data_IF_283816185356
#
_entry.id   IF_283816185356
#
_cell.length_a   1.000
_cell.length_b   1.000
_cell.length_c   1.000
_cell.angle_alpha   90.00
_cell.angle_beta   90.00
_cell.angle_gamma   90.00
#
_symmetry.space_group_name_H-M   'P 1'
#
loop_
_entity.id
_entity.type
_entity.pdbx_description
1 polymer ?
#
# COMPACT_ATOMS: atom_id res chain seq x y z
N UNK A 1 34.36 -0.83 15.47
CA UNK A 1 33.46 0.28 14.54
C UNK A 1 32.27 1.73 15.30
N UNK A 2 32.47 2.97 15.03
CA UNK A 2 32.39 3.91 15.35
C UNK A 2 31.10 4.00 16.02
N UNK A 3 31.36 5.00 17.23
CA UNK A 3 30.33 5.86 18.29
C UNK A 3 28.93 6.27 17.80
N UNK A 4 29.35 6.66 15.97
CA UNK A 4 27.94 7.24 14.92
C UNK A 4 27.20 6.07 14.50
N UNK A 5 27.18 4.56 14.61
CA UNK A 5 26.79 3.99 13.53
C UNK A 5 25.58 3.66 14.58
N UNK A 6 25.67 3.05 16.01
CA UNK A 6 24.51 2.54 16.95
C UNK A 6 23.43 3.71 16.85
N UNK A 7 23.81 5.34 17.69
CA UNK A 7 23.32 6.18 17.14
C UNK A 7 21.83 6.36 15.88
N UNK A 8 22.87 6.38 15.01
CA UNK A 8 22.41 6.41 13.94
C UNK A 8 21.06 5.13 13.56
N UNK A 9 21.87 3.73 14.13
CA UNK A 9 20.92 2.82 13.90
C UNK A 9 19.36 2.86 14.72
N UNK A 10 19.53 3.56 15.69
CA UNK A 10 18.21 3.83 16.50
C UNK A 10 17.10 4.96 16.07
N UNK A 11 18.34 6.12 15.94
CA UNK A 11 17.17 7.29 14.99
C UNK A 11 16.74 6.53 13.50
N UNK A 12 17.21 5.50 12.88
CA UNK A 12 16.77 5.32 11.33
C UNK A 12 15.74 4.47 12.17
N UNK A 13 15.44 3.68 13.03
CA UNK A 13 14.30 2.82 13.94
C UNK A 13 12.95 3.40 14.16
N UNK A 14 13.92 5.07 14.86
CA UNK A 14 12.65 6.48 15.47
C UNK A 14 11.54 6.78 14.19
N UNK A 15 12.64 6.65 13.07
CA UNK A 15 11.90 7.19 11.74
C UNK A 15 11.25 6.15 10.94
N UNK A 16 11.62 5.06 11.08
CA UNK A 16 10.59 3.76 10.70
C UNK A 16 9.66 3.36 11.96
N UNK A 17 9.52 3.36 12.85
CA UNK A 17 8.42 3.72 13.93
C UNK A 17 7.39 4.86 13.22
N UNK A 18 7.86 5.84 13.22
CA UNK A 18 7.25 7.25 13.24
C UNK A 18 6.40 6.97 12.05
N UNK A 19 6.84 6.77 10.85
CA UNK A 19 5.92 5.97 9.58
C UNK A 19 5.19 5.00 9.64
N UNK A 20 5.23 4.08 10.38
CA UNK A 20 4.12 3.34 10.31
C UNK A 20 3.05 3.11 11.78
N UNK A 21 3.65 4.07 12.48
CA UNK A 21 2.36 4.75 13.43
C UNK A 21 1.91 5.84 13.63
N UNK A 22 2.20 6.83 12.28
CA UNK A 22 1.87 7.61 12.11
C UNK A 22 1.88 9.03 12.78
N UNK A 23 3.41 8.45 14.32
CA UNK A 23 3.27 9.98 15.10
C UNK A 23 4.22 10.60 14.57
N UNK A 24 4.78 11.95 15.14
CA UNK A 24 5.37 12.64 15.10
C UNK A 24 6.92 11.94 15.17
N UNK A 25 8.11 12.15 14.54
CA UNK A 25 9.20 11.85 14.81
C UNK A 25 9.80 12.08 16.06
N UNK A 26 10.14 13.30 16.62
CA UNK A 26 10.15 13.85 18.27
C UNK A 26 9.30 12.82 19.04
N UNK A 27 7.97 12.56 18.88
CA UNK A 27 7.72 11.55 19.57
C UNK A 27 8.38 9.93 19.40
N UNK A 28 8.45 9.48 18.43
CA UNK A 28 9.17 8.01 18.14
C UNK A 28 10.32 8.13 18.42
N UNK A 29 11.66 8.79 18.88
CA UNK A 29 12.84 8.91 19.39
C UNK A 29 12.88 9.17 21.00
N UNK A 30 11.65 9.65 21.56
CA UNK A 30 12.07 9.62 22.34
C UNK A 30 11.18 8.52 23.17
N UNK A 31 10.09 7.50 22.27
CA UNK A 31 10.01 6.15 23.08
C UNK A 31 11.12 5.36 22.68
N UNK A 32 12.12 5.03 21.55
CA UNK A 32 13.57 4.37 21.66
C UNK A 32 14.00 4.69 22.59
N UNK A 33 14.33 6.37 23.27
CA UNK A 33 14.88 6.77 24.50
C UNK A 33 14.43 5.58 25.47
N UNK A 34 13.07 5.67 25.74
CA UNK A 34 12.29 5.35 27.05
C UNK A 34 12.31 3.60 26.49
N UNK A 35 12.48 3.09 26.11
CA UNK A 35 13.29 1.23 25.30
C UNK A 35 14.69 1.16 26.29
N UNK A 36 15.23 2.08 26.41
CA UNK A 36 16.86 2.13 26.56
C UNK A 36 17.03 2.72 27.47
N UNK A 37 15.96 2.78 28.71
CA UNK A 37 15.82 3.33 30.03
C UNK A 37 16.03 4.99 30.68
N UNK A 38 15.82 5.57 29.24
CA UNK A 38 15.64 6.95 29.09
C UNK A 38 14.82 7.54 28.92
N UNK A 39 14.40 8.94 29.35
CA UNK A 39 13.19 9.20 29.72
C UNK A 39 12.77 10.14 28.45
N UNK A 40 13.83 10.85 28.06
CA UNK A 40 13.66 11.31 26.56
C UNK A 40 14.52 11.75 25.61
N UNK A 41 14.93 11.22 23.91
CA UNK A 41 16.03 11.39 23.27
C UNK A 41 17.26 12.13 24.16
N UNK A 42 17.13 13.50 24.38
CA UNK A 42 18.01 14.40 24.62
C UNK A 42 18.96 14.08 26.51
N UNK A 43 18.14 13.17 26.61
CA UNK A 43 18.40 12.49 27.81
C UNK A 43 19.69 11.50 27.49
N UNK A 44 18.89 10.71 26.50
CA UNK A 44 19.79 9.41 25.58
C UNK A 44 21.58 10.26 25.21
N UNK A 45 21.24 11.36 24.49
CA UNK A 45 22.02 12.02 24.16
C UNK A 45 23.20 12.72 24.79
N UNK A 46 22.50 13.08 26.18
CA UNK A 46 23.39 13.20 27.11
C UNK A 46 24.83 12.60 27.95
N UNK A 47 24.07 11.44 27.83
CA UNK A 47 25.13 10.30 28.53
C UNK A 47 25.85 9.74 27.77
N UNK A 48 25.37 9.68 26.20
CA UNK A 48 26.61 9.69 25.44
C UNK A 48 27.56 10.32 25.28
N UNK A 49 27.32 11.57 25.05
CA UNK A 49 28.41 12.72 25.04
C UNK A 49 29.45 12.34 26.46
N UNK A 50 28.52 11.63 27.66
CA UNK A 50 29.35 11.49 28.53
C UNK A 50 30.33 9.71 28.26
N UNK A 51 30.03 9.03 27.14
CA UNK A 51 30.71 8.19 26.97
C UNK A 51 30.07 6.80 26.87
N UNK A 52 28.43 7.08 27.32
CA UNK A 52 27.96 6.06 27.46
C UNK A 52 27.50 5.75 25.65
N UNK A 53 27.36 3.92 25.38
CA UNK A 53 27.08 3.86 24.10
C UNK A 53 26.14 2.58 24.07
N UNK A 54 24.74 2.58 23.38
CA UNK A 54 24.36 1.75 23.04
C UNK A 54 24.58 0.00 22.08
N UNK A 55 24.45 -0.77 23.67
CA UNK A 55 25.16 -2.08 23.18
C UNK A 55 24.67 -2.80 21.86
N UNK A 56 25.15 -4.41 21.36
CA UNK A 56 24.23 -4.61 20.68
C UNK A 56 22.61 -5.45 20.79
N UNK A 57 22.69 -5.49 22.57
CA UNK A 57 21.51 -5.76 22.84
C UNK A 57 20.15 -4.64 23.01
N UNK A 58 20.56 -3.84 23.32
CA UNK A 58 19.94 -2.14 23.47
C UNK A 58 19.61 -2.42 21.76
N UNK A 59 20.48 -2.16 20.84
CA UNK A 59 19.88 -2.38 19.67
C UNK A 59 18.78 -3.43 19.23
N UNK A 60 19.44 -4.67 19.50
CA UNK A 60 17.99 -5.98 19.57
C UNK A 60 16.59 -5.74 20.30
N UNK A 61 16.94 -5.00 21.91
CA UNK A 61 15.65 -4.36 21.99
C UNK A 61 15.00 -3.18 21.49
N UNK A 62 15.63 -2.52 20.55
CA UNK A 62 14.95 -1.07 20.04
C UNK A 62 14.33 -1.91 19.02
N UNK A 63 14.53 -3.01 18.09
CA UNK A 63 14.60 -3.52 17.09
C UNK A 63 13.38 -4.01 17.37
N UNK A 64 13.15 -4.98 18.40
CA UNK A 64 12.12 -5.68 19.00
C UNK A 64 11.20 -4.89 19.29
N UNK A 65 11.18 -3.87 19.95
CA UNK A 65 10.21 -2.64 19.71
C UNK A 65 9.54 -2.30 18.33
N UNK A 66 10.52 -2.11 17.78
CA UNK A 66 9.89 -1.37 16.64
C UNK A 66 9.11 -2.50 15.52
N UNK A 67 9.52 -3.96 15.67
CA UNK A 67 9.04 -4.64 15.14
C UNK A 67 7.60 -5.32 15.89
N UNK A 68 7.48 -4.98 17.25
CA UNK A 68 6.27 -5.59 17.97
C UNK A 68 5.20 -4.34 18.07
N UNK A 69 5.52 -3.39 16.97
CA UNK A 69 4.58 -1.86 16.81
C UNK A 69 4.37 -1.54 15.84
N UNK A 70 4.73 -2.69 14.51
CA UNK A 70 4.28 -2.62 13.27
C UNK A 70 3.24 -3.85 13.73
N UNK A 71 1.85 -3.20 13.71
CA UNK A 71 0.90 -4.38 13.46
C UNK A 71 0.97 -5.73 12.67
N UNK A 72 1.81 -6.45 12.89
CA UNK A 72 1.76 -7.99 12.45
C UNK A 72 0.76 -8.27 13.50
N UNK A 73 -0.91 -7.79 12.71
CA UNK A 73 -1.58 -8.76 13.42
C UNK A 73 -1.10 -9.97 13.76
N UNK A 74 -1.34 -10.84 14.84
CA UNK A 74 -1.01 -12.25 14.75
C UNK A 74 -2.16 -13.00 13.78
N UNK A 75 -1.44 -13.22 12.76
CA UNK A 75 -3.03 -14.15 11.54
C UNK A 75 -3.15 -15.63 12.77
N UNK A 76 -4.11 -15.74 13.49
CA UNK A 76 -4.36 -16.42 13.99
C UNK A 76 -6.39 -16.46 13.69
N UNK A 77 -6.73 -17.02 12.84
CA UNK A 77 -7.69 -17.69 11.73
C UNK A 77 -8.72 -16.17 11.59
N UNK A 78 -7.87 -15.60 10.67
CA UNK A 78 -8.23 -14.21 9.74
C UNK A 78 -8.86 -14.74 8.76
N UNK A 79 -10.37 -14.97 8.56
CA UNK A 79 -10.80 -14.96 7.43
C UNK A 79 -10.51 -14.01 6.06
N UNK A 80 -10.35 -14.37 4.59
CA UNK A 80 -9.68 -13.55 4.03
C UNK A 80 -9.97 -12.24 4.03
N UNK A 81 -11.77 -12.08 4.45
CA UNK A 81 -12.61 -10.75 4.39
C UNK A 81 -11.61 -9.77 5.40
N UNK A 82 -11.02 -10.42 6.55
CA UNK A 82 -10.64 -9.85 7.81
C UNK A 82 -9.22 -9.49 7.12
N UNK A 83 -8.33 -10.00 6.22
CA UNK A 83 -7.17 -9.55 5.39
C UNK A 83 -7.40 -7.91 4.49
N UNK A 84 -8.43 -8.18 4.40
CA UNK A 84 -8.93 -6.94 3.00
C UNK A 84 -9.54 -5.71 4.03
N UNK A 85 -9.95 -6.27 4.80
CA UNK A 85 -10.79 -5.05 6.15
C UNK A 85 -8.80 -4.43 6.93
N UNK A 86 -8.20 -5.15 7.18
CA UNK A 86 -7.11 -4.53 7.25
C UNK A 86 -5.72 -4.18 6.70
N UNK A 87 -6.34 -3.84 5.33
CA UNK A 87 -5.11 -3.34 4.39
C UNK A 87 -5.55 -1.60 4.61
N UNK A 88 -6.32 -1.48 5.15
CA UNK A 88 -6.70 0.25 5.62
C UNK A 88 -6.91 0.36 6.80
N UNK A 89 -5.93 1.07 7.19
CA UNK A 89 -5.91 1.63 8.71
C UNK A 89 -7.04 2.14 9.33
N UNK A 90 -8.22 1.50 9.56
CA UNK A 90 -9.84 1.74 9.97
C UNK A 90 -9.31 2.41 11.72
N UNK A 91 -9.73 3.37 11.73
CA UNK A 91 -9.53 3.59 13.43
C UNK A 91 -11.32 3.29 13.62
N UNK A 92 -11.08 1.77 14.53
CA UNK A 92 -11.94 1.38 14.78
C UNK A 92 -13.08 0.34 13.57
N UNK A 93 -12.81 -0.59 13.70
CA UNK A 93 -13.87 -1.59 13.00
C UNK A 93 -15.11 -2.09 13.71
N UNK A 94 -16.49 -1.08 12.90
CA UNK A 94 -17.71 -1.83 13.25
C UNK A 94 -18.05 -2.67 12.99
N UNK A 95 -18.33 -3.82 14.18
CA UNK A 95 -19.43 -5.11 13.35
C UNK A 95 -21.22 -4.82 13.68
N UNK A 96 -21.60 -5.63 13.03
CA UNK A 96 -23.01 -5.55 13.36
C UNK A 96 -23.93 -6.52 12.08
N UNK A 97 -25.06 -6.92 12.41
CA UNK A 97 -25.95 -7.57 11.91
C UNK A 97 -26.97 -7.05 11.19
N UNK A 98 -27.21 -7.82 9.39
CA UNK A 98 -28.33 -7.25 8.75
C UNK A 98 -29.41 -8.49 8.80
N UNK A 99 -30.17 -8.55 8.89
CA UNK A 99 -31.40 -9.97 9.10
C UNK A 99 -30.53 -11.28 9.15
N UNK A 100 -29.70 -11.57 10.38
CA UNK A 100 -28.60 -12.78 10.71
C UNK A 100 -27.46 -12.56 9.48
N UNK A 101 -27.32 -11.82 8.62
CA UNK A 101 -26.26 -11.36 7.70
C UNK A 101 -24.86 -10.52 8.32
N UNK A 102 -23.36 -11.20 9.07
CA UNK A 102 -23.04 -10.47 10.10
C UNK A 102 -22.15 -9.70 9.17
N UNK A 103 -21.66 -8.54 9.37
CA UNK A 103 -21.11 -7.09 8.67
C UNK A 103 -20.06 -6.47 9.33
N UNK A 104 -19.22 -5.95 8.54
CA UNK A 104 -18.59 -4.91 9.01
C UNK A 104 -18.30 -3.95 8.63
N UNK A 105 -18.16 -2.46 9.01
CA UNK A 105 -17.94 -1.23 8.57
C UNK A 105 -16.97 -0.40 8.91
N UNK A 106 -16.15 0.22 8.00
CA UNK A 106 -15.16 0.96 7.75
C UNK A 106 -15.40 2.10 6.77
N UNK A 107 -14.56 3.24 8.21
CA UNK A 107 -14.21 4.73 7.07
C UNK A 107 -13.19 4.49 6.47
N UNK A 108 -12.95 4.95 5.04
CA UNK A 108 -11.58 5.04 4.40
C UNK A 108 -11.66 6.80 3.59
N UNK A 109 -11.08 7.51 3.97
CA UNK A 109 -10.73 8.89 3.56
C UNK A 109 -12.51 9.75 3.42
N UNK A 110 -13.18 8.58 4.07
CA UNK A 110 -14.67 9.69 4.28
C UNK A 110 -15.42 8.57 3.17
N UNK A 111 -14.98 8.11 2.43
CA UNK A 111 -15.99 6.78 2.27
C UNK A 111 -16.69 6.18 2.93
N UNK A 112 -17.17 5.32 3.13
CA UNK A 112 -18.33 4.56 3.81
C UNK A 112 -18.01 3.03 3.25
N UNK A 113 -17.60 1.90 3.76
CA UNK A 113 -17.36 0.49 3.40
C UNK A 113 -17.90 -0.15 4.32
N UNK A 114 -18.79 -1.14 3.81
CA UNK A 114 -19.58 -2.04 4.76
C UNK A 114 -19.66 -3.72 3.82
N UNK A 115 -18.50 -4.41 4.75
CA UNK A 115 -18.18 -5.52 4.01
C UNK A 115 -19.35 -6.85 4.57
N UNK A 116 -19.92 -7.76 4.01
CA UNK A 116 -20.18 -9.00 4.35
C UNK A 116 -19.46 -10.57 3.47
N UNK A 117 -20.05 -11.47 3.74
CA UNK A 117 -19.85 -12.79 3.29
C UNK A 117 -19.70 -12.53 1.72
N UNK A 118 -18.70 -12.19 1.10
CA UNK A 118 -18.73 -12.34 -0.19
C UNK A 118 -19.54 -11.14 -1.40
N UNK A 119 -19.79 -9.98 -0.12
CA UNK A 119 -20.35 -9.00 -0.68
C UNK A 119 -19.59 -7.41 -0.15
N UNK A 120 -19.12 -6.49 -0.63
CA UNK A 120 -18.62 -5.16 0.01
C UNK A 120 -20.22 -4.20 -0.84
N UNK A 121 -20.28 -3.55 0.24
CA UNK A 121 -20.81 -1.95 -0.16
C UNK A 121 -20.01 -0.37 0.05
N UNK A 122 -19.91 0.44 -0.49
CA UNK A 122 -19.52 1.47 -0.59
C UNK A 122 -20.00 2.45 -0.94
N UNK A 123 -19.92 3.43 -0.18
CA UNK A 123 -21.00 4.82 0.12
C UNK A 123 -19.99 5.63 -0.27
N UNK A 124 -20.22 6.22 -1.11
CA UNK A 124 -18.70 7.23 -1.24
C UNK A 124 -19.13 8.32 -0.75
N UNK A 125 -18.03 9.17 0.06
CA UNK A 125 -18.18 10.49 0.41
C UNK A 125 -18.84 11.66 -0.20
N UNK A 126 -18.53 11.42 -1.67
CA UNK A 126 -19.33 12.81 -2.84
C UNK A 126 -21.08 12.21 -2.69
N UNK A 127 -21.58 12.70 -1.74
CA UNK A 127 -23.02 12.85 -1.59
C UNK A 127 -24.13 12.58 -2.90
N UNK A 128 -23.79 13.08 -3.99
CA UNK A 128 -23.80 12.97 -5.32
C UNK A 128 -23.34 11.47 -6.43
N UNK A 129 -22.84 10.85 -5.59
CA UNK A 129 -22.20 9.50 -6.27
C UNK A 129 -23.14 8.46 -5.64
N UNK A 130 -23.28 7.48 -6.78
CA UNK A 130 -23.97 6.26 -6.60
C UNK A 130 -23.16 5.54 -5.22
N UNK A 131 -24.19 4.73 -4.24
CA UNK A 131 -23.58 3.55 -3.82
C UNK A 131 -23.24 3.10 -4.82
N UNK A 132 -22.15 1.81 -4.77
CA UNK A 132 -21.42 0.78 -5.15
C UNK A 132 -21.66 -0.16 -4.68
N UNK A 133 -22.52 -1.54 -5.33
CA UNK A 133 -22.84 -2.55 -4.19
C UNK A 133 -22.14 -3.71 -5.19
N UNK A 134 -21.07 -4.40 -4.59
CA UNK A 134 -19.77 -5.45 -5.15
C UNK A 134 -20.38 -6.77 -4.92
N UNK A 135 -20.63 -7.73 -5.56
CA UNK A 135 -20.64 -9.29 -5.35
C UNK A 135 -19.80 -10.06 -5.96
N UNK A 136 -19.20 -10.95 -4.69
CA UNK A 136 -18.23 -11.80 -5.75
C UNK A 136 -18.86 -12.92 -6.33
N UNK A 137 -18.40 -12.95 -7.65
CA UNK A 137 -18.60 -13.40 -8.95
C UNK A 137 -19.24 -15.01 -8.30
N UNK A 138 -18.63 -15.46 -7.77
CA UNK A 138 -18.65 -17.19 -7.16
C UNK A 138 -20.02 -17.20 -6.36
N UNK A 139 -20.29 -15.80 -5.85
CA UNK A 139 -21.83 -15.83 -4.78
C UNK A 139 -22.68 -15.16 -5.75
N UNK A 140 -22.46 -14.64 -6.96
CA UNK A 140 -24.15 -14.17 -8.01
C UNK A 140 -25.28 -14.60 -7.77
N UNK A 141 -25.34 -15.41 -7.42
CA UNK A 141 -27.21 -16.52 -7.09
C UNK A 141 -27.25 -16.46 -5.77
N UNK A 142 -26.45 -16.50 -5.14
CA UNK A 142 -26.41 -16.70 -3.48
C UNK A 142 -26.49 -15.75 -2.58
N UNK A 143 -25.57 -14.78 -3.24
CA UNK A 143 -25.22 -13.77 -1.70
C UNK A 143 -26.69 -12.60 -0.84
N UNK A 144 -26.64 -12.51 0.16
CA UNK A 144 -27.71 -11.58 0.58
C UNK A 144 -27.73 -10.26 -0.38
N UNK A 145 -27.10 -9.38 -1.09
CA UNK A 145 -27.04 -8.76 -1.69
C UNK A 145 -28.36 -8.86 -3.18
N UNK A 146 -28.61 -9.78 -3.09
CA UNK A 146 -30.02 -10.06 -4.10
C UNK A 146 -31.34 -10.23 -3.62
N UNK A 147 -31.05 -9.60 -2.25
CA UNK A 147 -32.41 -9.28 -1.42
C UNK A 147 -32.74 -7.46 -1.44
N UNK A 148 -33.58 -7.01 -2.10
CA UNK A 148 -33.85 -5.65 -1.91
C UNK A 148 -34.00 -5.17 -0.45
N UNK A 149 -34.80 -5.52 0.19
CA UNK A 149 -34.72 -5.32 1.69
C UNK A 149 -33.19 -5.09 2.35
N UNK A 150 -32.74 -6.42 2.53
CA UNK A 150 -31.24 -6.24 3.12
C UNK A 150 -30.26 -5.30 2.10
N UNK A 151 -30.49 -4.96 1.04
CA UNK A 151 -29.76 -3.94 0.21
C UNK A 151 -29.98 -2.65 1.03
N UNK A 152 -31.49 -2.41 1.21
CA UNK A 152 -32.26 -1.18 1.69
C UNK A 152 -31.61 -0.84 3.60
N UNK A 153 -31.51 -2.08 3.86
CA UNK A 153 -30.85 -1.47 4.99
C UNK A 153 -29.76 -1.23 5.49
N UNK A 154 -29.24 -1.84 4.47
CA UNK A 154 -27.06 -2.04 4.21
C UNK A 154 -27.10 -0.34 3.81
N UNK A 155 -27.88 0.20 2.79
CA UNK A 155 -27.83 1.46 2.15
C UNK A 155 -27.69 2.55 3.51
N UNK A 156 -28.75 2.31 4.33
CA UNK A 156 -28.94 3.07 5.50
C UNK A 156 -28.17 3.09 6.78
N UNK A 157 -28.10 1.98 7.08
CA UNK A 157 -26.68 1.84 7.78
C UNK A 157 -25.30 2.81 7.17
N UNK A 158 -25.35 2.42 6.18
CA UNK A 158 -23.94 3.33 5.36
C UNK A 158 -24.26 5.14 5.63
N UNK A 159 -25.57 5.08 5.22
CA UNK A 159 -26.34 7.14 4.83
C UNK A 159 -26.31 7.40 6.59
N UNK A 160 -26.68 6.91 7.34
CA UNK A 160 -26.09 7.05 8.36
C UNK A 160 -25.18 7.82 8.82
N UNK A 161 -23.91 6.43 8.93
CA UNK A 161 -22.77 6.34 9.09
C UNK A 161 -22.20 8.01 8.32
N UNK A 162 -22.34 8.05 7.17
CA UNK A 162 -21.93 9.06 6.15
C UNK A 162 -22.20 10.21 6.88
N UNK A 163 -23.46 10.41 7.38
CA UNK A 163 -23.88 11.53 7.86
C UNK A 163 -22.81 12.00 9.05
N UNK A 164 -22.41 11.00 9.96
CA UNK A 164 -21.59 11.28 10.93
C UNK A 164 -20.26 11.59 10.48
N UNK A 165 -19.74 11.08 9.61
CA UNK A 165 -18.56 11.69 8.96
C UNK A 165 -18.11 13.11 8.40
N UNK A 166 -19.76 13.04 7.51
CA UNK A 166 -19.88 14.58 7.21
C UNK A 166 -19.86 15.75 8.42
N UNK A 167 -20.36 15.64 9.65
CA UNK A 167 -20.16 15.94 10.45
C UNK A 167 -18.90 16.32 11.12
N UNK A 168 -17.77 15.72 11.12
CA UNK A 168 -16.22 15.33 11.45
C UNK A 168 -16.22 16.25 9.98
N UNK A 169 -15.85 16.30 9.10
CA UNK A 169 -15.38 16.80 8.02
C UNK A 169 -15.81 18.10 7.80
N UNK A 170 -17.28 18.55 8.59
CA UNK A 170 -17.64 20.02 8.66
C UNK A 170 -17.19 20.70 10.00
N UNK A 171 -16.45 19.64 11.12
CA UNK A 171 -16.13 20.89 11.93
C UNK A 171 -14.59 20.91 11.78
N UNK A 172 -13.63 20.38 11.00
CA UNK A 172 -12.01 20.46 10.46
C UNK A 172 -12.03 21.92 9.53
N UNK A 173 -13.05 21.47 8.60
CA UNK A 173 -13.17 22.67 7.83
C UNK A 173 -13.99 24.21 8.50
N UNK A 174 -13.23 25.25 8.15
CA UNK A 174 -14.18 26.34 7.98
C UNK A 174 -15.87 26.69 7.91
N UNK A 175 -16.61 26.95 9.09
CA UNK A 175 -18.22 27.25 8.93
C UNK A 175 -18.51 27.65 7.80
N UNK A 176 -17.71 28.39 7.04
CA UNK A 176 -18.49 29.83 6.04
C UNK A 176 -18.03 28.41 4.92
N UNK A 177 -17.73 26.86 5.00
CA UNK A 177 -17.42 26.29 3.83
C UNK A 177 -18.41 25.36 3.67
N UNK A 178 -19.31 25.09 4.78
CA UNK A 178 -20.76 24.54 4.76
C UNK A 178 -22.08 25.17 5.04
N UNK A 179 -21.77 26.24 5.67
CA UNK A 179 -22.48 27.47 5.79
C UNK A 179 -22.59 28.47 5.29
N UNK A 180 -23.24 28.71 3.57
CA UNK A 180 -23.22 30.09 3.11
C UNK A 180 -23.56 31.45 3.92
N UNK A 181 -23.15 32.44 3.64
CA UNK A 181 -23.59 33.72 3.88
C UNK A 181 -25.18 34.03 3.21
N UNK A 182 -26.12 35.22 4.10
CA UNK A 182 -26.72 35.77 3.55
C UNK A 182 -26.70 36.40 1.61
N UNK A 183 -25.43 36.41 1.33
CA UNK A 183 -25.08 36.62 -0.18
C UNK A 183 -25.07 35.47 -1.15
N UNK A 184 -25.00 34.36 -0.03
CA UNK A 184 -24.10 33.37 -1.09
C UNK A 184 -23.27 32.57 -0.62
N UNK A 185 -22.25 33.73 -0.17
CA UNK A 185 -21.00 33.47 -0.18
C UNK A 185 -20.49 32.35 0.61
N UNK A 186 -19.84 31.56 0.04
CA UNK A 186 -18.68 30.13 1.00
C UNK A 186 -17.21 30.31 1.01
N UNK A 187 -16.84 29.86 1.86
CA UNK A 187 -14.97 29.94 1.99
C UNK A 187 -14.31 28.45 1.04
N UNK A 188 -14.06 28.04 0.19
CA UNK A 188 -13.08 27.19 -0.03
C UNK A 188 -12.66 26.46 1.32
N UNK A 189 -12.12 24.88 1.32
CA UNK A 189 -12.04 24.15 2.64
C UNK A 189 -10.81 24.39 2.77
N UNK A 190 -10.18 23.95 1.58
CA UNK A 190 -8.66 23.66 1.64
C UNK A 190 -7.89 25.16 0.64
N UNK A 191 -8.21 25.85 0.04
CA UNK A 191 -7.47 26.43 -0.34
C UNK A 191 -7.28 28.02 0.05
N UNK A 192 -6.74 28.77 0.52
CA UNK A 192 -6.43 30.00 1.26
C UNK A 192 -5.79 30.74 -0.06
N UNK A 193 -5.88 32.21 -0.39
CA UNK A 193 -5.52 33.13 -1.38
C UNK A 193 -3.94 33.42 -0.53
N UNK A 194 -3.26 34.76 -1.23
CA UNK A 194 -2.02 35.50 -1.40
C UNK A 194 -2.62 35.88 0.26
N UNK A 195 -1.00 35.55 1.04
CA UNK A 195 -0.76 35.65 2.87
C UNK A 195 -1.90 35.23 3.60
N UNK A 196 -2.65 33.83 3.14
CA UNK A 196 -3.57 33.05 4.29
C UNK A 196 -4.58 34.29 4.29
N UNK A 197 -5.14 34.65 3.60
CA UNK A 197 -6.38 35.30 3.01
C UNK A 197 -7.34 33.99 2.78
N UNK A 198 -8.56 34.50 3.60
CA UNK A 198 -9.66 33.07 2.81
C UNK A 198 -10.39 33.43 1.89
N UNK A 199 -10.45 32.62 0.82
CA UNK A 199 -10.95 32.76 -0.17
C UNK A 199 -12.63 32.12 -0.19
N UNK A 200 -13.19 33.58 -0.43
CA UNK A 200 -14.48 33.59 -0.39
C UNK A 200 -15.69 33.72 -1.94
N UNK A 201 -16.75 33.12 -2.39
CA UNK A 201 -17.14 33.38 -3.23
C UNK A 201 -18.90 33.07 -3.54
N UNK A 202 -19.76 33.37 -3.85
CA UNK A 202 -20.88 33.34 -4.41
C UNK A 202 -20.72 31.79 -5.32
N UNK A 203 -19.76 32.45 -6.22
CA UNK A 203 -19.81 31.71 -7.49
C UNK A 203 -18.25 30.73 -7.76
N UNK A 204 -18.48 29.58 -8.08
CA UNK A 204 -17.45 28.37 -8.25
C UNK A 204 -17.49 28.13 -9.47
N UNK A 205 -16.34 27.85 -9.70
CA UNK A 205 -16.15 26.75 -11.27
C UNK A 205 -15.43 25.92 -11.07
N UNK A 206 -15.99 24.79 -11.82
CA UNK A 206 -14.84 23.07 -12.22
C UNK A 206 -14.43 23.15 -13.18
N UNK A 207 -13.12 22.53 -12.35
CA UNK A 207 -11.95 22.41 -13.70
C UNK A 207 -12.40 21.29 -14.63
N UNK A 208 -13.11 20.29 -14.21
CA UNK A 208 -13.43 19.30 -15.72
C UNK A 208 -14.65 19.38 -16.35
N UNK A 209 -15.78 20.02 -15.58
CA UNK A 209 -16.99 19.87 -16.82
C UNK A 209 -17.28 21.78 -17.02
N UNK A 210 -16.23 22.45 -17.21
CA UNK A 210 -16.39 24.05 -17.29
C UNK A 210 -17.89 24.49 -16.87
N UNK A 211 -18.11 23.68 -15.71
CA UNK A 211 -19.54 24.40 -15.28
C UNK A 211 -19.62 25.37 -13.85
N UNK A 212 -20.35 26.29 -13.92
CA UNK A 212 -20.74 27.34 -12.97
C UNK A 212 -21.34 27.02 -11.82
N UNK A 213 -21.33 26.98 -10.67
CA UNK A 213 -21.60 26.36 -9.50
C UNK A 213 -22.01 27.71 -8.36
N UNK A 214 -22.89 27.91 -7.91
CA UNK A 214 -23.55 28.38 -6.81
C UNK A 214 -22.95 28.19 -5.10
N UNK A 215 -22.45 29.30 -4.61
CA UNK A 215 -22.07 28.96 -2.98
C UNK A 215 -22.71 27.58 -2.99
N UNK A 216 -24.25 28.28 -2.76
CA UNK A 216 -25.66 27.12 -2.17
C UNK A 216 -24.93 25.97 -2.44
N UNK A 217 -25.09 25.98 -3.70
CA UNK A 217 -24.96 24.54 -4.41
C UNK A 217 -23.52 23.82 -4.03
N UNK A 218 -22.58 24.09 -4.00
CA UNK A 218 -21.56 24.02 -3.73
C UNK A 218 -21.12 23.19 -1.77
N UNK A 219 -21.55 23.83 -1.39
CA UNK A 219 -21.63 23.66 0.33
C UNK A 219 -22.73 22.94 0.54
N UNK A 220 -23.64 22.35 0.18
CA UNK A 220 -24.64 21.20 0.24
C UNK A 220 -23.87 19.89 -0.30
N UNK A 221 -23.00 20.04 -1.51
CA UNK A 221 -22.57 18.67 -1.60
C UNK A 221 -20.91 18.21 -1.19
N UNK A 222 -20.75 19.02 0.04
CA UNK A 222 -18.87 18.82 0.47
C UNK A 222 -18.31 19.15 -0.47
N UNK A 223 -18.41 19.84 -1.59
CA UNK A 223 -17.51 21.17 -2.27
C UNK A 223 -16.85 20.28 -3.53
N UNK A 224 -17.71 19.28 -3.67
CA UNK A 224 -17.89 17.81 -4.91
C UNK A 224 -18.78 19.06 -6.01
N UNK A 225 -18.12 18.93 -7.76
CA UNK A 225 -18.54 19.54 -8.37
C UNK A 225 -20.27 18.27 -8.31
N UNK A 226 -21.41 19.66 -8.02
CA UNK A 226 -22.89 19.28 -8.52
C UNK A 226 -22.95 18.16 -10.46
N UNK A 227 -22.16 18.59 -11.11
CA UNK A 227 -22.52 17.95 -12.15
C UNK A 227 -21.78 16.85 -12.74
N UNK A 228 -20.48 16.71 -12.55
CA UNK A 228 -19.55 15.64 -12.84
C UNK A 228 -18.80 15.11 -11.09
N UNK A 229 -18.98 15.37 -10.00
CA UNK A 229 -18.36 14.89 -9.00
C UNK A 229 -17.27 15.06 -8.94
N UNK A 230 -16.37 16.24 -9.15
CA UNK A 230 -14.53 16.37 -9.04
C UNK A 230 -14.71 16.72 -7.64
N UNK A 231 -13.90 16.54 -7.34
CA UNK A 231 -13.41 17.02 -5.98
C UNK A 231 -12.88 18.19 -5.46
N UNK A 232 -13.40 18.80 -3.71
CA UNK A 232 -12.88 19.83 -3.77
C UNK A 232 -11.85 20.93 -4.39
N UNK A 233 -10.90 19.99 -4.77
CA UNK A 233 -9.53 20.60 -5.32
C UNK A 233 -9.49 21.17 -6.62
N UNK A 234 -10.53 20.72 -7.24
CA UNK A 234 -10.60 20.98 -8.92
C UNK A 234 -11.79 22.15 -8.89
N UNK A 235 -12.15 22.80 -7.66
CA UNK A 235 -12.99 23.36 -7.47
C UNK A 235 -12.58 24.85 -7.54
N UNK A 236 -12.75 25.82 -8.35
CA UNK A 236 -11.82 26.93 -8.14
C UNK A 236 -12.88 28.60 -8.31
N UNK A 237 -12.33 29.94 -7.80
CA UNK A 237 -12.83 30.94 -7.57
C UNK A 237 -12.73 31.71 -9.14
N UNK A 238 -11.72 31.13 -9.98
CA UNK A 238 -12.15 31.51 -11.21
C UNK A 238 -11.67 30.24 -12.08
N UNK A 239 -11.89 30.42 -13.48
CA UNK A 239 -12.02 29.60 -14.15
C UNK A 239 -10.63 29.64 -14.85
N UNK A 240 -9.49 29.71 -14.55
CA UNK A 240 -8.56 30.32 -15.01
C UNK A 240 -7.62 29.69 -16.11
N UNK A 241 -8.29 28.54 -16.52
CA UNK A 241 -7.86 27.35 -17.53
C UNK A 241 -8.74 28.03 -18.85
N UNK A 242 -9.96 28.62 -18.79
CA UNK A 242 -10.80 28.66 -19.62
C UNK A 242 -10.55 30.14 -21.13
N UNK A 243 -8.87 31.07 -20.52
CA UNK A 243 -8.85 31.52 -21.35
C UNK A 243 -10.57 32.65 -21.77
N UNK A 244 -10.15 33.03 -22.77
CA UNK A 244 -10.99 34.34 -23.84
C UNK A 244 -12.27 33.00 -23.24
N UNK A 245 -12.48 32.06 -23.26
CA UNK A 245 -14.11 31.47 -23.58
C UNK A 245 -14.65 31.53 -22.47
N UNK A 246 -14.62 32.28 -21.64
CA UNK A 246 -15.71 32.18 -20.53
C UNK A 246 -16.90 32.33 -20.66
N UNK A 247 -17.37 32.69 -21.93
CA UNK A 247 -18.74 32.29 -22.36
C UNK A 247 -19.19 31.23 -22.76
N UNK A 248 -18.56 30.21 -22.60
CA UNK A 248 -18.67 29.23 -22.42
C UNK A 248 -19.09 28.04 -21.35
N UNK A 249 -18.93 29.02 -20.21
CA UNK A 249 -19.17 28.26 -19.03
C UNK A 249 -20.72 28.20 -19.37
N UNK A 250 -21.38 27.34 -18.44
CA UNK A 250 -22.74 26.72 -18.05
C UNK A 250 -22.98 26.65 -16.86
N UNK A 251 -24.24 27.17 -16.23
CA UNK A 251 -24.57 27.23 -14.88
C UNK A 251 -25.04 25.31 -14.80
N UNK A 252 -24.56 25.10 -14.14
CA UNK A 252 -24.69 23.54 -13.31
C UNK A 252 -26.09 24.05 -12.95
N UNK A 253 -27.12 22.65 -13.99
CA UNK A 253 -28.57 22.42 -13.13
C UNK A 253 -28.42 21.37 -11.94
N UNK A 254 -28.19 21.55 -10.64
CA UNK A 254 -28.33 20.43 -9.23
C UNK A 254 -30.04 20.40 -9.19
N UNK A 255 -30.75 21.13 -9.63
CA UNK A 255 -31.88 20.81 -9.55
C UNK A 255 -32.87 19.03 -9.17
N UNK A 256 -33.37 18.96 -8.33
CA UNK A 256 -33.76 16.87 -8.22
C UNK A 256 -33.01 16.25 -8.65
N UNK A 257 -31.55 16.07 -8.25
CA UNK A 257 -31.05 14.43 -8.42
C UNK A 257 -32.05 13.44 -7.16
N UNK A 258 -32.82 12.49 -7.54
CA UNK A 258 -32.96 11.85 -7.18
C UNK A 258 -32.19 10.25 -6.26
N UNK A 259 -32.21 10.03 -5.56
CA UNK A 259 -31.80 9.10 -4.68
C UNK A 259 -30.70 8.42 -5.44
N UNK A 260 -29.59 8.13 -5.76
CA UNK A 260 -29.02 7.61 -6.96
C UNK A 260 -29.47 6.37 -6.91
N UNK A 261 -29.96 5.34 -7.55
CA UNK A 261 -30.04 3.39 -7.28
C UNK A 261 -28.38 3.01 -7.30
N UNK A 262 -28.16 2.07 -6.08
CA UNK A 262 -27.04 1.54 -6.25
C UNK A 262 -26.65 1.00 -7.34
N UNK A 263 -24.58 0.97 -7.90
CA UNK A 263 -24.64 0.04 -9.13
C UNK A 263 -24.15 -0.90 -8.60
N UNK A 264 -24.72 -2.21 -9.18
CA UNK A 264 -24.36 -3.97 -8.88
C UNK A 264 -23.37 -4.16 -9.80
N UNK A 265 -22.19 -4.68 -9.02
CA UNK A 265 -20.73 -5.23 -9.70
C UNK A 265 -20.70 -6.48 -9.43
N UNK A 266 -20.43 -7.43 -10.45
CA UNK A 266 -20.02 -9.05 -9.92
C UNK A 266 -18.45 -8.60 -10.28
N UNK A 267 -17.45 -9.02 -8.77
CA UNK A 267 -16.23 -8.89 -8.91
C UNK A 267 -15.67 -10.45 -8.34
N UNK A 268 -13.88 -10.51 -8.66
CA UNK A 268 -13.80 -11.26 -7.88
C UNK A 268 -12.86 -10.98 -6.95
N UNK A 269 -13.59 -11.08 -5.74
CA UNK A 269 -13.10 -10.46 -4.01
C UNK A 269 -11.93 -11.24 -3.87
N UNK A 270 -12.43 -12.81 -4.00
CA UNK A 270 -11.17 -13.43 -3.20
C UNK A 270 -10.00 -13.65 -4.14
N UNK A 271 -8.58 -13.17 -3.86
CA UNK A 271 -7.34 -13.27 -4.62
C UNK A 271 -7.31 -15.06 -4.91
N UNK A 272 -7.07 -15.65 -6.19
CA UNK A 272 -7.11 -16.70 -6.82
C UNK A 272 -5.45 -16.94 -6.87
N UNK A 273 -4.70 -17.85 -6.14
CA UNK A 273 -3.59 -18.03 -6.78
C UNK A 273 -3.67 -18.81 -7.75
N UNK A 274 -4.10 -18.25 -9.00
CA UNK A 274 -3.84 -18.68 -10.09
C UNK A 274 -1.82 -19.03 -10.80
N UNK A 275 -2.07 -20.24 -10.83
CA UNK A 275 -0.24 -20.85 -10.70
C UNK A 275 -0.05 -21.37 -12.20
N UNK A 276 0.88 -20.53 -12.99
CA UNK A 276 0.96 -20.71 -14.51
C UNK A 276 2.36 -20.75 -14.28
N UNK A 277 3.11 -21.62 -15.53
CA UNK A 277 4.55 -21.70 -15.71
C UNK A 277 5.60 -20.48 -15.25
N UNK A 278 5.00 -19.41 -16.03
CA UNK A 278 5.63 -18.33 -15.47
C UNK A 278 5.96 -17.87 -14.00
N UNK A 279 4.65 -18.07 -13.15
CA UNK A 279 4.52 -17.78 -11.43
C UNK A 279 5.11 -18.99 -10.90
N UNK A 280 5.14 -19.88 -11.48
CA UNK A 280 6.44 -21.42 -10.70
C UNK A 280 7.46 -21.30 -10.95
N UNK A 281 7.57 -21.09 -12.14
CA UNK A 281 9.16 -20.23 -12.43
C UNK A 281 9.72 -19.44 -11.64
N UNK A 282 8.94 -18.66 -11.00
CA UNK A 282 9.60 -17.41 -10.36
C UNK A 282 9.59 -17.42 -8.98
N UNK A 283 8.78 -18.83 -8.12
CA UNK A 283 8.57 -18.69 -6.88
C UNK A 283 9.88 -20.02 -6.71
N UNK A 284 10.11 -20.92 -7.59
CA UNK A 284 10.82 -21.35 -6.95
C UNK A 284 12.29 -20.94 -7.78
N UNK A 285 12.67 -20.16 -8.77
CA UNK A 285 13.70 -19.02 -8.94
C UNK A 285 14.43 -18.41 -7.57
N UNK A 286 13.23 -17.89 -6.82
CA UNK A 286 13.39 -17.00 -5.82
C UNK A 286 14.03 -18.11 -4.69
N UNK A 287 13.11 -19.47 -4.90
CA UNK A 287 13.68 -20.01 -2.98
C UNK A 287 15.25 -20.47 -4.05
N UNK A 288 15.57 -21.27 -4.77
CA UNK A 288 16.86 -21.49 -5.31
C UNK A 288 18.20 -20.84 -4.99
N UNK A 289 17.44 -19.06 -5.06
CA UNK A 289 18.28 -17.52 -4.73
C UNK A 289 18.34 -17.76 -3.05
N UNK A 290 17.55 -18.16 -2.09
CA UNK A 290 17.26 -17.96 -0.90
C UNK A 290 18.64 -19.84 -0.30
N UNK A 291 18.62 -20.59 -1.20
CA UNK A 291 19.36 -21.76 -0.96
C UNK A 291 21.19 -21.45 -1.38
N UNK A 292 21.43 -20.41 -2.16
CA UNK A 292 22.94 -19.94 -2.59
C UNK A 292 23.35 -19.43 -1.34
N UNK A 293 24.57 -19.65 -0.99
CA UNK A 293 25.56 -19.56 0.11
C UNK A 293 26.34 -18.51 -0.20
N UNK A 294 26.74 -18.58 -1.86
CA UNK A 294 28.16 -17.60 -2.44
C UNK A 294 27.44 -16.78 -3.60
N UNK A 295 28.22 -16.45 -4.17
CA UNK A 295 28.32 -15.47 -5.40
C UNK A 295 28.23 -16.14 -6.94
N UNK A 296 28.28 -17.41 -6.62
CA UNK A 296 28.60 -18.87 -7.62
C UNK A 296 27.49 -19.25 -7.56
N UNK A 297 26.62 -19.79 -6.56
CA UNK A 297 25.82 -20.36 -6.46
C UNK A 297 24.32 -19.52 -6.91
N UNK A 298 24.20 -18.32 -6.59
CA UNK A 298 23.46 -17.15 -6.82
C UNK A 298 23.37 -17.35 -8.18
N UNK A 299 24.31 -17.06 -8.44
CA UNK A 299 24.64 -17.12 -10.51
C UNK A 299 24.11 -18.58 -11.03
N UNK A 300 24.45 -19.54 -9.61
CA UNK A 300 23.69 -20.88 -10.45
C UNK A 300 22.12 -21.09 -10.32
N UNK A 301 21.84 -20.13 -9.04
CA UNK A 301 19.97 -20.46 -8.94
C UNK A 301 19.46 -19.32 -10.61
N UNK A 302 20.21 -17.98 -10.75
CA UNK A 302 19.55 -17.43 -11.91
C UNK A 302 19.97 -17.94 -13.12
N UNK A 303 20.97 -19.05 -13.51
CA UNK A 303 21.01 -19.70 -14.77
C UNK A 303 20.23 -20.70 -14.60
N UNK A 304 20.23 -21.11 -13.87
CA UNK A 304 19.36 -22.62 -13.73
C UNK A 304 18.28 -22.82 -14.99
N UNK A 305 18.17 -23.37 -15.55
CA UNK A 305 16.95 -24.07 -16.34
C UNK A 305 15.78 -24.42 -15.77
N UNK A 306 14.87 -23.61 -15.57
CA UNK A 306 13.85 -24.29 -14.96
C UNK A 306 12.27 -23.99 -16.08
N UNK A 307 12.23 -25.75 -16.49
CA UNK A 307 10.96 -26.00 -17.28
C UNK A 307 9.93 -26.73 -16.19
N UNK A 308 8.81 -26.15 -16.79
CA UNK A 308 7.16 -26.54 -16.24
C UNK A 308 6.38 -27.42 -17.28
N UNK A 309 5.64 -28.36 -16.88
CA UNK A 309 5.06 -29.02 -17.90
C UNK A 309 3.56 -28.78 -17.93
N UNK A 310 2.84 -29.47 -18.07
CA UNK A 310 1.26 -29.30 -18.49
C UNK A 310 0.80 -29.89 -16.81
N UNK A 311 1.61 -30.59 -16.00
CA UNK A 311 1.11 -31.16 -14.98
C UNK A 311 1.40 -29.43 -13.94
N UNK A 312 2.13 -29.08 -14.08
CA UNK A 312 2.70 -27.94 -13.07
C UNK A 312 4.23 -28.64 -12.56
N UNK A 313 4.78 -29.70 -12.92
CA UNK A 313 5.37 -29.81 -12.50
C UNK A 313 7.16 -29.72 -13.17
N UNK A 314 8.05 -29.87 -12.08
CA UNK A 314 9.35 -28.74 -12.57
C UNK A 314 10.73 -29.33 -12.96
N UNK A 315 11.08 -29.21 -13.26
CA UNK A 315 12.46 -29.90 -13.77
C UNK A 315 13.46 -29.03 -13.87
N UNK A 316 14.17 -28.97 -13.38
CA UNK A 316 15.31 -28.23 -12.36
C UNK A 316 16.72 -28.43 -13.45
N UNK A 317 17.60 -27.60 -13.92
CA UNK A 317 18.45 -28.06 -14.70
C UNK A 317 19.53 -27.44 -14.09
N UNK A 318 20.48 -27.72 -13.39
CA UNK A 318 21.98 -26.75 -12.55
C UNK A 318 23.07 -26.86 -13.36
N UNK A 319 24.00 -25.67 -13.91
CA UNK A 319 25.39 -25.87 -14.41
C UNK A 319 26.42 -26.74 -13.02
N UNK A 320 27.15 -27.40 -13.72
CA UNK A 320 27.98 -28.19 -12.53
C UNK A 320 28.86 -27.16 -12.50
N UNK A 321 29.32 -25.75 -13.03
CA UNK A 321 30.02 -24.95 -12.99
C UNK A 321 29.87 -23.53 -11.58
N UNK A 322 28.66 -23.83 -11.28
CA UNK A 322 27.80 -22.81 -10.55
C UNK A 322 27.37 -23.59 -9.43
N UNK A 323 26.37 -24.83 -9.65
CA UNK A 323 25.64 -25.63 -8.47
C UNK A 323 26.41 -26.75 -7.90
N UNK A 324 27.04 -26.72 -6.73
CA UNK A 324 27.74 -27.90 -6.47
C UNK A 324 26.78 -28.92 -6.82
N UNK A 325 27.67 -30.50 -7.59
CA UNK A 325 27.38 -31.41 -7.49
C UNK A 325 27.00 -32.44 -5.58
N UNK A 326 25.33 -32.93 -5.58
CA UNK A 326 25.05 -32.94 -4.55
C UNK A 326 24.37 -32.40 -3.62
N UNK A 327 24.69 -31.06 -3.83
CA UNK A 327 23.64 -30.12 -2.80
C UNK A 327 22.28 -29.89 -3.35
N UNK A 328 21.37 -30.23 -2.21
CA UNK A 328 19.85 -30.50 -2.77
C UNK A 328 19.36 -29.10 -2.48
N UNK A 329 18.54 -28.43 -3.14
CA UNK A 329 17.58 -27.05 -3.24
C UNK A 329 16.25 -27.65 -2.35
N UNK A 330 16.47 -27.14 -1.30
CA UNK A 330 15.96 -27.54 0.39
C UNK A 330 14.77 -26.53 0.09
N UNK A 331 14.91 -25.25 -0.07
CA UNK A 331 14.01 -24.40 -0.30
C UNK A 331 13.30 -24.53 -1.79
N UNK A 332 13.95 -24.80 -2.19
CA UNK A 332 12.85 -24.67 -3.55
C UNK A 332 11.85 -25.97 -3.47
N UNK A 333 13.08 -27.28 -3.10
CA UNK A 333 12.04 -28.25 -2.46
C UNK A 333 10.88 -28.26 -2.22
N UNK A 334 11.24 -27.37 -0.32
CA UNK A 334 10.04 -26.88 0.58
C UNK A 334 8.29 -25.88 -0.24
N UNK A 335 9.17 -25.53 -1.18
CA UNK A 335 7.67 -24.36 -2.11
C UNK A 335 7.42 -24.90 -2.88
N UNK A 336 8.02 -26.06 -3.74
CA UNK A 336 7.26 -26.79 -4.33
C UNK A 336 6.61 -27.87 -4.23
N UNK A 337 6.71 -28.06 -2.85
CA UNK A 337 5.72 -29.48 -1.53
C UNK A 337 4.46 -28.65 -1.10
N UNK A 338 4.99 -26.97 -1.00
CA UNK A 338 3.44 -26.49 -0.71
C UNK A 338 2.46 -26.18 -1.87
N UNK A 339 3.42 -26.25 -3.12
CA UNK A 339 2.38 -25.96 -4.67
C UNK A 339 1.69 -27.57 -4.88
N UNK A 340 1.90 -28.52 -4.23
CA UNK A 340 2.04 -29.79 -4.41
C UNK A 340 2.12 -30.39 -5.92
N UNK A 341 3.97 -29.95 -6.21
CA UNK A 341 4.34 -29.97 -7.39
C UNK A 341 5.07 -30.76 -7.13
N UNK A 342 5.69 -31.61 -8.38
CA UNK A 342 7.14 -32.86 -8.39
C UNK A 342 7.90 -31.95 -8.82
N UNK A 343 9.25 -32.28 -8.27
CA UNK A 343 10.81 -31.83 -8.83
C UNK A 343 11.62 -32.70 -9.23
N UNK A 344 12.37 -32.54 -10.26
CA UNK A 344 13.81 -33.24 -10.80
C UNK A 344 14.56 -32.54 -11.00
N UNK A 345 15.63 -32.86 -10.87
CA UNK A 345 16.82 -32.31 -10.36
C UNK A 345 18.34 -32.87 -11.29
N UNK A 346 18.58 -32.48 -12.47
CA UNK A 346 19.77 -32.64 -13.52
C UNK A 346 20.44 -31.99 -13.30
N UNK A 347 21.85 -32.33 -13.30
CA UNK A 347 22.82 -31.35 -13.39
C UNK A 347 23.46 -31.87 -15.01
N UNK A 348 24.00 -30.26 -15.56
CA UNK A 348 24.38 -29.92 -17.26
C UNK A 348 25.66 -28.94 -16.80
N UNK A 349 26.53 -29.81 -18.29
CA UNK A 349 27.14 -28.78 -18.45
C UNK A 349 27.39 -28.06 -19.76
N UNK A 350 27.61 -26.62 -19.26
CA UNK A 350 27.45 -25.53 -20.37
C UNK A 350 29.39 -25.17 -20.37
N UNK A 351 29.56 -24.56 -21.25
CA UNK A 351 30.11 -23.48 -21.50
C UNK A 351 30.42 -21.88 -20.16
N UNK A 352 30.99 -21.60 -19.36
CA UNK A 352 31.14 -20.80 -18.25
C UNK A 352 31.39 -20.01 -18.88
N UNK A 353 30.05 -18.60 -18.89
CA UNK A 353 29.77 -17.36 -18.74
C UNK A 353 31.15 -16.65 -18.80
N UNK A 354 31.69 -16.62 -18.03
CA UNK A 354 33.22 -16.07 -17.54
C UNK A 354 34.09 -17.43 -17.61
N UNK A 355 35.32 -16.84 -18.37
CA UNK A 355 36.26 -17.84 -18.51
C UNK A 355 37.58 -17.56 -17.22
N UNK A 356 36.69 -17.95 -15.94
CA UNK A 356 37.80 -17.47 -14.83
C UNK A 356 37.72 -18.24 -13.16
N UNK A 357 37.90 -19.65 -13.13
CA UNK A 357 37.71 -20.82 -12.57
C UNK A 357 37.61 -20.14 -10.98
N UNK A 358 36.91 -20.36 -10.42
CA UNK A 358 36.90 -20.56 -8.72
C UNK A 358 36.60 -18.68 -8.04
N UNK A 359 36.71 -17.92 -8.91
CA UNK A 359 36.66 -16.62 -8.92
C UNK A 359 35.43 -16.04 -7.78
N UNK A 360 34.73 -16.52 -8.39
CA UNK A 360 32.70 -16.45 -8.11
C UNK A 360 32.91 -17.27 -6.34
N UNK A 361 33.51 -18.00 -5.44
CA UNK A 361 33.37 -18.91 -4.64
C UNK A 361 33.86 -18.07 -3.58
N UNK A 362 34.84 -17.26 -3.39
CA UNK A 362 35.54 -16.17 -2.55
C UNK A 362 34.69 -14.91 -2.95
N UNK A 363 33.57 -14.57 -3.50
CA UNK A 363 32.62 -13.72 -3.49
C UNK A 363 32.02 -13.59 -2.56
N UNK A 364 31.99 -12.61 -1.83
CA UNK A 364 30.44 -12.15 -0.57
C UNK A 364 29.52 -11.75 -1.71
N UNK A 365 29.61 -10.86 -2.64
CA UNK A 365 28.55 -10.38 -3.23
C UNK A 365 29.08 -9.70 -4.90
N UNK A 366 28.26 -9.43 -5.43
CA UNK A 366 28.05 -8.94 -6.73
C UNK A 366 29.60 -8.13 -7.16
N UNK A 367 29.57 -7.12 -6.33
CA UNK A 367 30.37 -5.79 -6.30
C UNK A 367 31.89 -6.56 -6.54
N UNK A 368 31.99 -7.02 -5.36
CA UNK A 368 33.33 -7.72 -4.89
C UNK A 368 33.91 -9.00 -6.22
N UNK A 369 33.02 -9.77 -6.66
CA UNK A 369 33.06 -10.60 -7.98
C UNK A 369 33.52 -9.95 -8.84
N UNK A 370 32.94 -8.54 -9.43
CA UNK A 370 32.64 -7.90 -10.48
C UNK A 370 34.39 -7.30 -10.62
N UNK A 371 34.72 -6.68 -9.53
CA UNK A 371 36.18 -6.24 -9.10
C UNK A 371 36.78 -7.17 -9.36
N UNK A 372 36.93 -8.59 -8.73
CA UNK A 372 38.07 -9.59 -8.71
C UNK A 372 38.22 -9.47 -10.32
N UNK A 373 37.20 -9.75 -10.77
CA UNK A 373 36.82 -10.18 -12.51
C UNK A 373 37.40 -9.19 -13.05
N UNK A 374 37.30 -7.99 -13.08
CA UNK A 374 37.91 -6.88 -13.91
C UNK A 374 39.79 -6.75 -13.49
N UNK A 375 40.31 -7.40 -12.63
CA UNK A 375 41.74 -7.38 -11.39
C UNK A 375 41.92 -8.94 -12.66
N UNK A 376 41.23 -9.48 -12.59
CA UNK A 376 41.54 -10.87 -13.27
C UNK A 376 42.28 -10.69 -15.10
N UNK A 377 40.96 -9.93 -15.50
CA UNK A 377 41.33 -10.23 -16.81
C UNK A 377 42.29 -9.11 -16.84
N UNK A 378 42.53 -7.77 -15.94
CA UNK A 378 43.30 -6.78 -16.58
C UNK A 378 45.22 -7.53 -16.49
N UNK A 379 45.30 -8.77 -15.30
CA UNK A 379 46.89 -8.97 -16.10
C UNK A 379 47.21 -9.90 -16.80
N UNK A 380 45.75 -10.64 -17.95
CA UNK A 380 46.23 -10.88 -18.66
C UNK A 380 45.92 -10.11 -20.05
N UNK A 381 45.56 -8.85 -19.77
CA UNK A 381 44.87 -8.25 -21.19
C UNK A 381 46.71 -7.81 -21.74
N UNK A 382 46.69 -8.01 -23.19
CA UNK A 382 47.59 -7.79 -23.91
C UNK A 382 48.33 -6.69 -23.64
N UNK A 383 49.94 -6.48 -22.77
CA UNK A 383 50.58 -5.48 -22.99
C UNK A 383 50.38 -4.23 -24.43
N UNK A 384 50.22 -3.37 -24.13
CA UNK A 384 49.69 -2.43 -25.47
C UNK A 384 51.36 -2.70 -25.54
N UNK A 385 52.09 -2.81 -26.95
CA UNK A 385 53.14 -2.93 -27.63
C UNK A 385 53.20 -1.27 -27.86
N UNK A 386 54.39 -0.67 -27.08
CA UNK A 386 54.48 1.09 -26.61
C UNK A 386 54.41 1.84 -28.29
#
# INVERSE_FOLDING_TARGET
MTKNYHLKKLSKLAKSYARANEIAHHKAIDLIAAVLGFPHWNALIGESKKGWQPSDDDILAAEAFVKNTVPIRHAEQDDADTIFGNLFSAEEVITGSIKGETYQLLDSLGDIHIYGEGWHICVPENPNSAPIIEIDQDMKHSSAMNDPEIVGEALEIGKEHHSSIRSKIATDWPRRSTMPDAKGNVRHPIFTGPEGTSIEANIWYCLHCDGEITGPQIAQNLWHCPGCGASPIDIHKKPFWLNEKREQVKPIDASNRETLEPIVRYVQMKPRLDLNSEKITLLIRTALIEDATNTKERLGAQLAEITVDDENDVRLAFDMHFWPEGKEAETALAVAKLLGIEVFEEMRFSPPVFAWPDLSEHASGTVEYTQMLLDAYAQYAPKEKD
#
